data_IF_276143150360
#
_entry.id   IF_276143150360
#
_cell.length_a   1.000
_cell.length_b   1.000
_cell.length_c   1.000
_cell.angle_alpha   90.00
_cell.angle_beta   90.00
_cell.angle_gamma   90.00
#
_symmetry.space_group_name_H-M   'P 1'
#
loop_
_entity.id
_entity.type
_entity.pdbx_description
1 polymer ?
#
# COMPACT_ATOMS: atom_id res chain seq x y z
N UNK A 1 -12.60 -18.20 -33.00
CA UNK A 1 -11.43 -17.70 -32.23
C UNK A 1 -11.47 -18.26 -30.62
N UNK A 2 -11.48 -19.47 -30.14
CA UNK A 2 -11.67 -19.53 -28.70
C UNK A 2 -10.45 -19.04 -27.99
N UNK A 3 -10.72 -17.67 -27.10
CA UNK A 3 -9.33 -16.68 -26.95
C UNK A 3 -9.04 -17.58 -26.10
N UNK A 4 -7.72 -18.06 -26.01
CA UNK A 4 -7.03 -18.42 -24.65
C UNK A 4 -7.34 -18.29 -23.01
N UNK A 5 -8.85 -18.90 -22.46
CA UNK A 5 -9.36 -17.99 -21.16
C UNK A 5 -7.77 -18.58 -20.16
N UNK A 6 -6.86 -19.35 -20.27
CA UNK A 6 -5.36 -19.10 -19.16
C UNK A 6 -4.24 -18.10 -19.67
N UNK A 7 -4.25 -17.83 -20.79
CA UNK A 7 -3.38 -16.89 -20.98
C UNK A 7 -3.64 -15.50 -21.30
N UNK A 8 -5.35 -15.27 -21.05
CA UNK A 8 -6.09 -14.06 -20.66
C UNK A 8 -6.08 -13.28 -18.96
N UNK A 9 -6.42 -14.84 -18.42
CA UNK A 9 -6.11 -14.49 -17.01
C UNK A 9 -4.64 -14.57 -16.52
N UNK A 10 -3.79 -15.41 -16.89
CA UNK A 10 -2.28 -14.69 -16.70
C UNK A 10 -1.76 -13.39 -16.82
N UNK A 11 -2.12 -12.95 -18.04
CA UNK A 11 -1.64 -10.92 -18.03
C UNK A 11 -2.92 -10.75 -17.31
N UNK A 12 -3.80 -10.64 -16.91
CA UNK A 12 -4.82 -10.22 -15.16
C UNK A 12 -3.96 -10.67 -14.62
N UNK A 13 -3.21 -11.08 -13.69
CA UNK A 13 -2.61 -11.58 -12.94
C UNK A 13 -1.08 -10.84 -12.86
N UNK A 14 -0.25 -10.95 -13.86
CA UNK A 14 0.70 -9.90 -14.33
C UNK A 14 0.39 -7.91 -14.14
N UNK A 15 -0.54 -7.99 -14.73
CA UNK A 15 -1.02 -6.38 -14.74
C UNK A 15 -1.39 -6.24 -12.71
N UNK A 16 -2.24 -6.90 -11.88
CA UNK A 16 -2.31 -7.02 -10.70
C UNK A 16 -1.32 -7.03 -9.90
N UNK A 17 -0.37 -7.81 -10.36
CA UNK A 17 1.14 -7.90 -9.76
C UNK A 17 1.50 -6.64 -9.56
N UNK A 18 1.45 -6.07 -10.95
CA UNK A 18 2.39 -4.47 -10.90
C UNK A 18 1.43 -3.96 -10.46
N UNK A 19 0.45 -3.33 -10.20
CA UNK A 19 -0.78 -2.72 -9.24
C UNK A 19 -0.50 -2.73 -7.70
N UNK A 20 -0.45 -4.08 -7.73
CA UNK A 20 0.25 -4.08 -6.04
C UNK A 20 1.84 -3.34 -5.91
N UNK A 21 2.43 -3.91 -6.54
CA UNK A 21 3.95 -3.23 -6.29
C UNK A 21 3.76 -1.34 -6.31
N UNK A 22 2.66 -1.12 -7.43
CA UNK A 22 2.47 0.35 -7.15
C UNK A 22 1.90 0.85 -5.85
N UNK A 23 1.06 0.14 -5.74
CA UNK A 23 0.79 0.51 -3.89
C UNK A 23 1.48 0.23 -2.92
N UNK A 24 1.99 -0.44 -3.33
CA UNK A 24 3.23 -1.07 -2.14
C UNK A 24 4.42 0.39 -1.76
N UNK A 25 4.99 0.41 -3.40
CA UNK A 25 5.63 1.95 -3.07
C UNK A 25 5.19 3.22 -3.00
N UNK A 26 3.49 3.29 -3.51
CA UNK A 26 2.88 4.71 -2.59
C UNK A 26 3.10 4.59 -1.42
N UNK A 27 2.57 3.40 -0.57
CA UNK A 27 2.24 3.19 0.89
C UNK A 27 3.97 4.01 1.31
N UNK A 28 4.99 3.27 1.47
CA UNK A 28 6.53 3.44 1.19
C UNK A 28 6.74 4.66 1.50
N UNK A 29 6.09 5.28 0.51
CA UNK A 29 6.82 7.05 0.18
C UNK A 29 5.55 7.91 1.21
N UNK A 30 4.50 7.40 1.36
CA UNK A 30 3.51 8.01 2.46
C UNK A 30 4.11 7.50 3.86
N UNK A 31 4.71 6.86 4.06
CA UNK A 31 5.16 6.46 5.26
C UNK A 31 6.46 7.31 5.57
N UNK A 32 7.38 7.21 4.59
CA UNK A 32 8.33 8.09 4.29
C UNK A 32 8.39 9.67 4.71
N UNK A 33 6.86 10.11 4.24
CA UNK A 33 6.60 11.56 4.46
C UNK A 33 5.88 11.79 6.09
N UNK A 34 5.18 10.70 6.42
CA UNK A 34 4.90 10.77 7.96
C UNK A 34 5.88 11.15 8.46
N UNK A 35 7.12 10.36 8.32
CA UNK A 35 8.47 10.53 9.17
C UNK A 35 8.95 11.85 9.10
N UNK A 36 8.82 12.20 8.11
CA UNK A 36 9.59 13.78 7.64
C UNK A 36 8.17 14.78 8.35
N UNK A 37 7.59 14.26 8.45
CA UNK A 37 6.77 15.51 8.87
C UNK A 37 6.30 15.39 10.67
N UNK A 38 7.05 14.50 10.97
CA UNK A 38 6.89 13.66 12.64
C UNK A 38 8.36 14.59 13.20
N UNK A 39 9.46 14.43 12.46
CA UNK A 39 10.93 15.39 12.61
C UNK A 39 10.69 17.05 12.25
N UNK A 40 9.53 16.98 11.68
CA UNK A 40 9.16 18.93 10.92
C UNK A 40 8.38 19.35 12.98
N UNK A 41 7.16 18.58 13.26
CA UNK A 41 6.35 19.04 14.50
C UNK A 41 7.67 18.88 15.99
N UNK A 42 8.18 17.35 15.75
CA UNK A 42 9.03 17.55 16.62
C UNK A 42 9.90 19.06 17.07
N UNK A 43 11.15 19.32 15.50
CA UNK A 43 11.55 20.42 15.80
C UNK A 43 10.74 21.77 16.22
N UNK A 44 9.73 21.98 15.83
CA UNK A 44 8.94 23.06 16.25
C UNK A 44 8.42 23.22 17.54
N UNK A 45 7.96 21.94 18.26
CA UNK A 45 7.69 21.61 19.59
C UNK A 45 8.97 22.03 20.16
N UNK A 46 10.13 21.72 20.00
CA UNK A 46 11.21 22.61 20.75
C UNK A 46 11.62 23.28 20.24
N UNK A 47 11.15 24.12 19.71
CA UNK A 47 11.88 25.41 19.13
C UNK A 47 10.34 26.67 20.37
N UNK A 48 9.31 26.18 20.40
CA UNK A 48 8.05 26.58 21.01
C UNK A 48 8.69 26.10 22.33
N UNK A 49 9.14 25.43 22.83
CA UNK A 49 9.82 24.78 24.20
C UNK A 49 10.68 25.98 24.29
N UNK A 50 12.21 25.86 23.55
CA UNK A 50 13.00 27.28 23.24
C UNK A 50 12.63 28.72 23.85
N UNK A 51 11.51 28.92 22.93
CA UNK A 51 10.43 30.20 23.37
C UNK A 51 10.46 30.42 24.82
N UNK A 52 9.59 29.41 24.61
CA UNK A 52 8.72 29.41 26.00
C UNK A 52 9.55 29.48 27.69
N UNK A 53 11.11 28.99 28.05
CA UNK A 53 11.82 29.21 28.63
C UNK A 53 12.34 30.42 28.32
N UNK A 54 12.86 30.98 26.97
CA UNK A 54 12.88 32.83 26.66
C UNK A 54 12.29 33.74 27.52
N UNK A 55 10.96 33.49 27.35
CA UNK A 55 10.50 34.23 28.32
C UNK A 55 9.92 33.97 29.43
N UNK A 56 10.07 32.78 30.29
CA UNK A 56 10.36 32.14 31.82
C UNK A 56 12.02 33.66 32.41
N UNK A 57 12.42 33.41 31.51
CA UNK A 57 13.98 34.04 31.71
C UNK A 57 14.00 35.80 31.73
N UNK A 58 13.02 36.00 30.48
CA UNK A 58 12.53 37.81 30.96
C UNK A 58 12.05 38.14 32.11
N UNK A 59 11.11 37.17 32.60
CA UNK A 59 9.96 37.28 33.37
C UNK A 59 10.65 37.42 34.66
N UNK A 60 11.86 36.52 34.87
CA UNK A 60 12.40 36.40 35.92
C UNK A 60 13.97 37.15 35.89
N UNK A 61 13.95 38.64 35.32
CA UNK A 61 14.61 39.10 35.28
C UNK A 61 14.84 40.10 36.42
N UNK A 62 15.59 40.99 36.81
CA UNK A 62 15.49 41.57 37.81
C UNK A 62 15.30 43.11 37.36
N UNK A 63 15.30 43.36 36.45
CA UNK A 63 14.49 44.97 35.63
C UNK A 63 13.54 43.82 34.04
N UNK A 64 12.42 44.53 33.89
CA UNK A 64 11.99 43.98 33.12
C UNK A 64 11.92 44.71 31.56
N UNK A 65 12.34 43.86 30.92
CA UNK A 65 12.58 44.87 29.47
C UNK A 65 11.23 44.45 28.67
N UNK A 66 9.97 45.88 28.42
CA UNK A 66 9.19 45.71 27.62
C UNK A 66 8.96 45.26 26.47
N UNK A 67 10.14 46.16 25.82
CA UNK A 67 10.44 45.66 24.43
C UNK A 67 10.68 44.24 24.19
N UNK A 68 11.76 43.82 25.23
CA UNK A 68 12.36 42.28 24.69
C UNK A 68 10.76 41.24 24.95
N UNK A 69 9.88 41.52 26.24
CA UNK A 69 8.81 41.00 26.33
C UNK A 69 8.15 40.51 25.26
N UNK A 70 7.70 42.18 24.62
CA UNK A 70 6.57 42.09 23.33
C UNK A 70 7.04 40.99 22.33
N UNK A 71 8.58 41.55 22.15
CA UNK A 71 9.31 40.81 21.01
C UNK A 71 9.07 38.97 21.06
N UNK A 72 9.83 38.21 22.56
CA UNK A 72 9.44 37.11 22.97
C UNK A 72 7.90 36.76 22.77
N UNK A 73 6.84 37.32 23.14
CA UNK A 73 5.60 36.89 22.70
C UNK A 73 5.06 36.96 21.22
N UNK A 74 6.01 37.63 20.11
CA UNK A 74 5.66 37.58 19.24
C UNK A 74 6.05 36.63 18.57
N UNK A 75 7.44 36.29 18.90
CA UNK A 75 7.95 34.92 18.83
C UNK A 75 7.06 33.65 19.21
N UNK A 76 6.74 33.64 20.19
CA UNK A 76 5.78 32.52 21.26
C UNK A 76 4.48 32.46 20.65
N UNK A 77 3.87 33.17 20.01
CA UNK A 77 2.94 33.33 19.18
C UNK A 77 2.87 32.35 17.74
N UNK A 78 3.93 32.99 16.65
CA UNK A 78 4.46 32.40 16.02
C UNK A 78 5.14 30.74 15.79
N UNK A 79 5.88 30.80 16.81
CA UNK A 79 6.47 29.37 17.20
C UNK A 79 4.59 28.50 17.53
N UNK A 80 3.84 28.94 18.17
CA UNK A 80 2.74 27.94 18.48
C UNK A 80 1.61 27.75 17.03
N UNK A 81 1.89 29.12 16.40
CA UNK A 81 0.77 28.33 15.23
C UNK A 81 1.51 28.04 14.22
N UNK A 82 3.03 27.77 13.89
CA UNK A 82 4.15 26.62 12.94
C UNK A 82 3.81 25.73 13.77
N UNK A 83 3.70 24.94 14.96
CA UNK A 83 3.57 23.95 15.87
C UNK A 83 1.91 23.23 15.41
N UNK A 84 1.26 24.25 15.47
CA UNK A 84 -0.31 23.90 15.01
C UNK A 84 -0.01 23.66 13.11
N UNK A 85 0.70 24.33 12.44
CA UNK A 85 0.42 23.96 11.31
C UNK A 85 1.25 22.79 10.91
N UNK A 86 2.60 22.37 12.15
CA UNK A 86 3.31 21.35 11.68
C UNK A 86 2.53 19.87 12.04
N UNK A 87 1.40 20.10 13.24
CA UNK A 87 0.34 19.42 13.65
C UNK A 87 -0.53 18.58 12.98
N UNK A 88 -1.21 20.15 12.17
CA UNK A 88 -2.20 19.49 11.31
C UNK A 88 -1.92 19.00 9.88
N UNK A 89 -0.19 19.46 9.69
CA UNK A 89 0.09 18.36 7.90
C UNK A 89 1.10 16.93 8.56
N UNK A 90 0.96 16.65 9.79
CA UNK A 90 1.01 15.53 10.67
C UNK A 90 0.36 14.73 10.29
N UNK A 91 -1.06 14.92 10.39
CA UNK A 91 -2.51 14.00 10.91
C UNK A 91 -2.52 13.98 9.47
N UNK A 92 -2.84 15.09 8.58
CA UNK A 92 -2.89 14.93 6.64
C UNK A 92 -1.93 13.80 6.49
N UNK A 93 -0.96 13.61 6.81
CA UNK A 93 0.21 12.64 6.24
C UNK A 93 -0.36 11.55 6.07
N UNK A 94 -0.62 10.99 7.90
CA UNK A 94 -0.80 9.93 8.74
C UNK A 94 -2.38 9.49 7.82
N UNK A 95 -3.23 10.50 7.49
CA UNK A 95 -4.29 9.86 6.55
C UNK A 95 -4.17 9.16 5.40
N UNK A 96 -3.02 9.78 4.86
CA UNK A 96 -2.39 9.55 3.09
C UNK A 96 -1.99 8.28 3.31
N UNK A 97 -0.98 8.12 4.26
CA UNK A 97 -0.79 7.12 4.57
C UNK A 97 -1.21 5.62 5.08
N UNK A 98 -2.65 5.90 5.69
CA UNK A 98 -3.66 4.98 6.02
C UNK A 98 -4.27 4.71 4.60
N UNK A 99 -4.87 5.26 3.53
CA UNK A 99 -5.48 5.52 2.78
C UNK A 99 -4.60 4.53 1.50
N UNK A 100 -3.18 5.07 1.60
CA UNK A 100 -2.19 4.25 0.86
C UNK A 100 -2.23 2.94 1.43
N UNK A 101 -2.36 2.61 2.75
CA UNK A 101 -1.92 1.29 3.09
C UNK A 101 -2.88 0.43 2.55
N UNK A 102 -4.54 0.79 2.83
CA UNK A 102 -6.12 0.48 2.15
C UNK A 102 -5.67 -0.27 0.84
N UNK A 103 -5.32 0.76 -0.06
CA UNK A 103 -5.29 0.91 -1.41
C UNK A 103 -4.08 -0.52 -1.28
N UNK A 104 -3.26 -0.70 -0.97
CA UNK A 104 -2.42 -1.66 -1.07
C UNK A 104 -3.06 -3.43 -0.53
N UNK A 105 -3.41 -3.36 0.65
CA UNK A 105 -4.51 -4.20 0.92
C UNK A 105 -5.49 -4.83 0.02
N UNK A 106 -6.33 -4.11 -0.68
CA UNK A 106 -7.23 -3.74 -1.77
C UNK A 106 -6.49 -4.49 -3.13
N UNK A 107 -5.32 -4.39 -3.43
CA UNK A 107 -4.51 -4.61 -4.82
C UNK A 107 -4.23 -5.93 -4.45
N UNK A 108 -3.70 -6.34 -3.24
CA UNK A 108 -3.31 -7.69 -2.90
C UNK A 108 -4.06 -8.83 -2.90
N UNK A 109 -5.00 -8.42 -2.11
CA UNK A 109 -6.90 -9.09 -2.61
C UNK A 109 -7.20 -9.35 -3.73
N UNK A 110 -6.80 -8.64 -4.56
CA UNK A 110 -7.13 -8.60 -6.13
C UNK A 110 -6.36 -9.49 -6.42
N UNK A 111 -4.94 -9.32 -6.95
CA UNK A 111 -3.93 -10.63 -6.86
C UNK A 111 -4.13 -11.67 -6.74
N UNK A 112 -4.89 -12.09 -5.35
CA UNK A 112 -5.05 -13.60 -4.76
C UNK A 112 -6.35 -13.80 -5.63
N UNK A 113 -7.27 -13.30 -5.75
CA UNK A 113 -8.55 -13.66 -6.41
C UNK A 113 -8.00 -13.94 -7.98
N UNK A 114 -7.32 -13.14 -8.64
CA UNK A 114 -6.87 -13.51 -9.45
C UNK A 114 -6.07 -14.78 -10.02
N UNK A 115 -4.94 -14.78 -8.97
CA UNK A 115 -4.23 -15.97 -9.08
C UNK A 115 -4.99 -16.99 -8.77
N UNK A 116 -5.98 -17.55 -7.55
CA UNK A 116 -6.85 -18.72 -7.94
C UNK A 116 -7.86 -18.61 -8.91
N UNK A 117 -8.09 -17.92 -9.30
CA UNK A 117 -9.12 -18.26 -10.95
C UNK A 117 -7.91 -18.85 -12.15
N UNK A 118 -6.44 -18.43 -11.79
CA UNK A 118 -6.10 -18.89 -13.05
C UNK A 118 -5.51 -20.33 -12.34
N UNK A 119 -5.21 -20.40 -11.39
CA UNK A 119 -4.80 -21.87 -10.83
C UNK A 119 -6.57 -22.78 -11.06
N UNK A 120 -7.10 -22.27 -10.85
CA UNK A 120 -8.88 -23.16 -11.37
C UNK A 120 -8.65 -23.30 -12.84
N UNK A 121 -8.45 -22.56 -13.64
CA UNK A 121 -8.64 -22.81 -15.12
C UNK A 121 -7.66 -23.88 -15.80
N UNK A 122 -6.30 -23.74 -14.57
CA UNK A 122 -4.93 -24.86 -15.48
C UNK A 122 -5.46 -26.04 -14.78
N UNK A 123 -5.76 -25.96 -13.29
CA UNK A 123 -6.92 -27.48 -12.94
C UNK A 123 -8.08 -28.27 -14.36
N UNK A 124 -8.91 -27.22 -14.74
CA UNK A 124 -9.29 -27.64 -15.16
C UNK A 124 -9.03 -28.00 -16.67
N UNK A 125 -8.29 -27.32 -17.42
CA UNK A 125 -7.38 -28.05 -18.57
C UNK A 125 -6.94 -29.08 -18.61
N UNK A 126 -5.98 -29.67 -16.71
CA UNK A 126 -5.61 -30.31 -16.65
C UNK A 126 -6.37 -31.69 -16.40
N UNK A 127 -7.35 -31.66 -15.57
CA UNK A 127 -8.32 -32.10 -15.94
C UNK A 127 -9.66 -33.09 -17.43
N UNK A 128 -9.50 -31.88 -17.87
CA UNK A 128 -9.71 -32.13 -19.03
C UNK A 128 -9.15 -33.10 -20.59
N UNK A 129 -7.68 -32.62 -20.34
CA UNK A 129 -6.56 -33.15 -20.84
C UNK A 129 -6.39 -34.55 -20.68
N UNK A 130 -6.68 -35.03 -19.39
CA UNK A 130 -6.59 -36.21 -18.66
C UNK A 130 -7.67 -37.28 -18.87
N UNK A 131 -9.48 -36.79 -18.99
CA UNK A 131 -10.06 -37.11 -19.51
C UNK A 131 -10.30 -37.70 -21.05
N UNK A 132 -9.67 -36.49 -21.91
CA UNK A 132 -9.03 -36.99 -23.48
C UNK A 132 -8.20 -38.18 -23.81
N UNK A 133 -7.39 -38.38 -22.87
CA UNK A 133 -6.04 -39.39 -23.25
C UNK A 133 -6.95 -40.66 -22.60
N UNK A 134 -8.02 -40.71 -21.43
CA UNK A 134 -8.88 -41.88 -21.13
C UNK A 134 -9.89 -42.19 -22.32
N UNK A 135 -10.66 -41.21 -22.75
CA UNK A 135 -11.36 -41.27 -23.53
C UNK A 135 -10.75 -42.40 -25.20
N UNK A 136 -9.49 -41.53 -25.57
CA UNK A 136 -8.54 -42.34 -26.96
C UNK A 136 -7.93 -43.30 -26.09
N UNK A 137 -7.93 -43.73 -24.97
CA UNK A 137 -7.02 -45.06 -24.45
C UNK A 137 -8.28 -46.40 -24.64
N UNK A 138 -9.61 -45.81 -23.94
CA UNK A 138 -10.76 -46.87 -24.22
C UNK A 138 -11.26 -47.09 -25.70
N UNK A 139 -11.57 -45.86 -26.33
CA UNK A 139 -11.66 -45.91 -28.22
C UNK A 139 -10.63 -46.94 -28.21
N UNK A 140 -9.27 -46.72 -28.22
CA UNK A 140 -8.13 -47.66 -28.92
C UNK A 140 -8.54 -49.42 -28.27
N UNK A 141 -8.77 -49.73 -27.15
CA UNK A 141 -9.13 -50.94 -26.54
C UNK A 141 -10.33 -51.83 -27.13
N UNK A 142 -11.61 -50.47 -26.83
CA UNK A 142 -12.49 -51.33 -27.80
C UNK A 142 -12.54 -51.43 -29.46
N UNK A 143 -11.76 -50.62 -30.11
CA UNK A 143 -10.99 -50.96 -31.52
C UNK A 143 -10.41 -52.20 -31.48
N UNK A 144 -9.48 -52.37 -30.55
CA UNK A 144 -8.82 -53.90 -29.95
C UNK A 144 -9.32 -54.97 -30.16
N UNK A 145 -10.72 -54.77 -28.95
CA UNK A 145 -12.08 -56.24 -28.75
C UNK A 145 -12.72 -56.12 -29.60
N UNK A 146 -13.11 -55.27 -30.46
CA UNK A 146 -14.34 -55.41 -31.59
C UNK A 146 -13.74 -55.78 -32.98
N UNK A 147 -12.73 -55.93 -33.20
CA UNK A 147 -12.45 -56.76 -34.64
C UNK A 147 -12.86 -58.19 -34.44
N UNK A 148 -14.04 -58.61 -35.34
CA UNK A 148 -14.07 -59.97 -35.50
C UNK A 148 -12.86 -60.74 -36.02
N UNK A 149 -12.88 -61.89 -35.78
CA UNK A 149 -11.19 -62.54 -36.42
C UNK A 149 -12.12 -62.94 -37.45
N UNK A 150 -12.34 -62.63 -38.50
CA UNK A 150 -12.50 -63.18 -39.58
C UNK A 150 -11.54 -64.30 -39.81
N UNK A 151 -12.08 -65.34 -39.56
CA UNK A 151 -11.56 -66.84 -39.65
C UNK A 151 -12.95 -67.96 -40.36
#
# INVERSE_FOLDING_TARGET
MKTDGAGAVSSLVRWRAFREALAARDRDAAAAAVRAAEARRDAAEDAAAAIARRREAVLSAPHLDLSLLQAVATFETRAFDDLTACSDALAERMRTHAEARDAQLRARADVRVAESRRDRLLAEAADGEEKRLFDRMASLMSAAHGAPSDD
#
